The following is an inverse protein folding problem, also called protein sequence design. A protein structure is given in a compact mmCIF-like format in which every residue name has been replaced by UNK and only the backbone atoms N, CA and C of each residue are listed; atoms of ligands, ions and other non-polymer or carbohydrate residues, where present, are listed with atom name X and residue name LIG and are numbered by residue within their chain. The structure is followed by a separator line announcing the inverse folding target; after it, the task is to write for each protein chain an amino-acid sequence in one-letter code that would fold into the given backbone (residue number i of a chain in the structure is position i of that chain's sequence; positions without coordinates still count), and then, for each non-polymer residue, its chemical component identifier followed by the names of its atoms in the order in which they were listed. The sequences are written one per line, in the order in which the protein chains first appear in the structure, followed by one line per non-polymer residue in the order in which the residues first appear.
data_IF_886371907820
#
_entry.id   IF_886371907820
#
_cell.length_a   1.000
_cell.length_b   1.000
_cell.length_c   1.000
_cell.angle_alpha   90.00
_cell.angle_beta   90.00
_cell.angle_gamma   90.00
#
_symmetry.space_group_name_H-M   'P 1'
#
loop_
_entity.id
_entity.type
_entity.pdbx_description
1 polymer ?
#
# COMPACT_ATOMS: atom_id res chain seq x y z
N UNK A 1 -10.03 15.91 1.29
CA UNK A 1 -8.17 16.23 1.51
C UNK A 1 -8.19 15.40 0.07
N UNK A 2 -7.27 16.34 -0.59
CA UNK A 2 -6.63 15.83 -2.47
C UNK A 2 -5.45 15.98 -2.77
N UNK A 3 -4.68 14.80 -3.11
CA UNK A 3 -3.77 14.66 -2.99
C UNK A 3 -3.17 14.18 -4.00
N UNK A 4 -2.06 14.54 -4.83
CA UNK A 4 -1.16 14.08 -5.93
C UNK A 4 0.03 13.26 -5.72
N UNK A 5 0.24 12.44 -5.93
CA UNK A 5 1.73 11.98 -5.77
C UNK A 5 1.51 11.26 -7.02
N UNK A 6 3.25 11.47 -7.34
CA UNK A 6 4.18 10.80 -8.05
C UNK A 6 5.53 10.42 -7.67
N UNK A 7 6.47 9.61 -8.69
CA UNK A 7 6.73 8.35 -8.43
C UNK A 7 8.66 9.19 -7.67
N UNK A 8 9.25 8.83 -7.11
CA UNK A 8 10.00 9.26 -7.03
C UNK A 8 11.45 9.21 -8.48
N UNK A 9 12.56 9.81 -7.52
CA UNK A 9 13.47 9.20 -8.35
C UNK A 9 14.30 8.35 -8.65
N UNK A 10 14.07 7.19 -7.41
CA UNK A 10 14.34 5.77 -7.36
C UNK A 10 14.17 4.98 -5.98
N UNK A 11 13.15 5.68 -5.28
CA UNK A 11 12.20 5.22 -4.52
C UNK A 11 10.71 5.65 -4.39
N UNK A 12 9.57 4.66 -4.11
CA UNK A 12 8.55 5.63 -4.30
C UNK A 12 7.95 5.09 -5.39
N UNK A 13 6.92 4.74 -5.17
CA UNK A 13 6.55 4.21 -6.81
C UNK A 13 5.17 5.24 -7.09
N UNK A 14 4.65 6.26 -6.19
CA UNK A 14 3.72 7.07 -6.25
C UNK A 14 1.86 6.58 -5.78
N UNK A 15 2.14 5.56 -4.62
CA UNK A 15 0.75 5.19 -3.64
C UNK A 15 0.30 6.52 -3.61
N UNK A 16 -1.05 6.81 -3.34
CA UNK A 16 -1.07 8.11 -2.58
C UNK A 16 -1.67 7.45 -1.10
N UNK A 17 -2.00 6.11 -1.11
CA UNK A 17 -2.35 5.41 0.20
C UNK A 17 -1.60 4.29 0.21
N UNK A 18 -1.01 4.13 1.09
CA UNK A 18 0.12 3.19 1.57
C UNK A 18 0.53 3.07 2.88
N UNK A 19 -0.01 1.32 3.49
CA UNK A 19 0.02 1.15 4.70
C UNK A 19 0.90 -0.31 4.86
N UNK A 20 2.07 -0.57 5.41
CA UNK A 20 2.60 -1.90 5.53
C UNK A 20 3.07 -1.71 6.89
N UNK A 21 3.09 -2.84 7.67
CA UNK A 21 3.43 -3.43 8.56
C UNK A 21 4.62 -4.74 8.62
N UNK A 22 5.44 -4.72 8.83
CA UNK A 22 6.47 -6.35 9.02
C UNK A 22 6.91 -6.01 10.15
N UNK A 23 7.38 -7.27 9.96
CA UNK A 23 7.61 -7.77 11.26
C UNK A 23 9.15 -7.62 11.63
N UNK A 24 9.91 -7.65 10.45
CA UNK A 24 12.37 -7.53 10.59
C UNK A 24 12.38 -6.26 9.55
N UNK A 25 13.22 -5.86 9.66
CA UNK A 25 13.48 -4.97 8.94
C UNK A 25 14.28 -5.74 7.63
N UNK A 26 13.76 -5.62 6.48
CA UNK A 26 14.59 -6.50 5.02
C UNK A 26 15.48 -6.37 4.59
N UNK A 27 16.90 -5.46 5.37
CA UNK A 27 17.93 -4.84 5.27
C UNK A 27 18.74 -6.10 6.07
N UNK A 28 18.03 -6.96 6.67
CA UNK A 28 19.20 -7.82 7.64
C UNK A 28 18.35 -8.99 7.57
N UNK A 29 19.12 -10.26 6.90
CA UNK A 29 18.40 -11.41 7.59
C UNK A 29 17.69 -11.75 8.43
N UNK A 30 16.53 -12.19 9.11
CA UNK A 30 15.48 -12.43 9.64
C UNK A 30 15.96 -13.03 10.78
N UNK A 31 16.78 -13.58 10.72
CA UNK A 31 17.76 -14.66 11.93
C UNK A 31 18.57 -13.60 12.93
N UNK A 32 18.52 -12.85 12.21
CA UNK A 32 20.02 -11.79 12.66
C UNK A 32 19.12 -10.74 13.13
N UNK A 33 17.81 -10.56 12.76
CA UNK A 33 17.56 -9.24 13.49
C UNK A 33 16.61 -9.33 14.92
N UNK A 34 17.36 -8.05 15.60
CA UNK A 34 16.78 -7.91 17.35
C UNK A 34 15.18 -8.18 17.09
N UNK A 35 14.23 -7.56 16.01
CA UNK A 35 13.31 -6.98 16.46
C UNK A 35 12.37 -8.35 15.42
N UNK A 36 12.88 -8.93 15.10
CA UNK A 36 11.87 -9.73 14.55
C UNK A 36 10.90 -10.57 15.11
N UNK A 37 10.75 -10.54 16.46
CA UNK A 37 9.52 -10.59 17.28
C UNK A 37 8.96 -9.98 18.10
N UNK A 38 9.38 -8.86 17.45
CA UNK A 38 8.19 -7.42 17.89
C UNK A 38 7.50 -7.41 17.74
N UNK A 39 6.50 -7.25 18.04
CA UNK A 39 4.63 -6.77 17.77
C UNK A 39 5.07 -5.64 16.57
N UNK A 40 4.54 -5.41 15.39
CA UNK A 40 4.95 -4.12 14.62
C UNK A 40 3.45 -4.60 13.80
N UNK A 41 2.36 -3.49 14.46
CA UNK A 41 1.03 -3.56 14.07
C UNK A 41 0.45 -2.25 13.74
N UNK A 42 -0.34 -1.98 13.00
CA UNK A 42 -1.50 -0.70 12.41
C UNK A 42 -2.43 -0.87 13.19
N UNK A 43 -3.06 -0.35 13.49
CA UNK A 43 -4.53 -0.18 14.78
C UNK A 43 -5.04 1.27 14.20
N UNK A 44 -6.60 0.59 14.64
CA UNK A 44 -7.41 1.93 14.30
C UNK A 44 -6.76 3.15 13.55
N UNK A 45 -7.38 3.01 12.37
CA UNK A 45 -7.11 4.33 11.16
C UNK A 45 -7.85 4.40 10.18
N UNK A 46 -8.52 5.65 10.88
CA UNK A 46 -9.85 5.69 9.83
C UNK A 46 -9.62 7.17 8.96
N UNK A 47 -9.85 6.73 7.57
CA UNK A 47 -9.48 7.53 6.03
C UNK A 47 -10.79 7.78 5.49
N UNK A 48 -11.14 9.24 5.91
CA UNK A 48 -12.72 9.67 5.10
C UNK A 48 -12.96 10.58 4.55
N UNK A 49 -13.09 10.64 3.30
CA UNK A 49 -13.05 12.27 2.34
C UNK A 49 -12.06 12.41 1.56
N UNK A 50 -11.60 11.13 1.10
CA UNK A 50 -10.16 11.50 0.40
C UNK A 50 -10.42 11.30 -1.29
N UNK A 51 -10.17 12.58 -1.87
CA UNK A 51 -9.91 12.63 -2.95
C UNK A 51 -8.36 12.62 -3.74
N UNK A 52 -7.51 11.21 -4.35
CA UNK A 52 -6.81 11.12 -4.63
C UNK A 52 -5.83 10.89 -5.94
N UNK A 53 -4.68 10.84 -6.54
CA UNK A 53 -4.44 10.87 -7.68
C UNK A 53 -3.05 9.94 -7.41
N UNK A 54 -2.64 9.17 -7.75
CA UNK A 54 -1.24 8.16 -7.96
C UNK A 54 -0.53 7.47 -9.16
N UNK A 55 0.02 7.27 -9.29
CA UNK A 55 1.13 6.51 -10.82
C UNK A 55 0.79 5.36 -10.03
N UNK A 56 0.73 4.72 -9.16
CA UNK A 56 0.56 3.37 -8.98
C UNK A 56 -0.71 2.66 -7.92
N UNK A 57 -1.10 1.70 -7.32
CA UNK A 57 -2.35 0.98 -6.76
C UNK A 57 -2.15 2.03 -5.83
N UNK A 58 -3.08 2.28 -4.79
CA UNK A 58 -3.02 2.26 -3.13
C UNK A 58 -3.01 0.80 -2.59
N UNK A 59 -2.11 0.22 -1.30
CA UNK A 59 -1.77 -1.01 -0.72
C UNK A 59 -1.89 -0.62 0.60
N UNK A 60 -2.75 -1.78 0.76
CA UNK A 60 -2.09 -2.33 2.84
C UNK A 60 -2.12 -3.26 2.82
N UNK A 61 -1.12 -3.71 3.32
CA UNK A 61 -0.48 -4.96 3.60
C UNK A 61 0.49 -5.36 4.58
N UNK A 62 -0.17 -6.39 5.44
CA UNK A 62 0.39 -6.27 6.77
C UNK A 62 1.19 -7.85 6.66
N UNK A 63 1.46 -8.35 7.93
CA UNK A 63 1.86 -10.17 8.08
C UNK A 63 1.06 -10.84 9.11
N UNK A 64 0.33 -11.66 9.26
CA UNK A 64 -0.45 -12.50 10.17
C UNK A 64 -1.44 -11.49 10.76
N UNK A 65 -2.13 -10.66 10.08
CA UNK A 65 -3.30 -10.12 10.32
C UNK A 65 -2.37 -9.04 11.65
N UNK A 66 -1.35 -8.23 11.65
CA UNK A 66 -1.15 -7.56 12.22
C UNK A 66 -1.81 -6.05 11.92
N UNK A 67 -2.58 -5.92 10.66
CA UNK A 67 -3.27 -4.18 10.71
C UNK A 67 -4.82 -4.88 10.92
N UNK A 68 -5.04 -4.12 11.82
CA UNK A 68 -6.51 -4.16 12.47
C UNK A 68 -7.51 -3.12 12.54
N UNK A 69 -8.47 -3.20 12.10
CA UNK A 69 -9.24 -2.11 12.75
C UNK A 69 -8.82 -1.01 11.85
N UNK A 70 -8.80 -0.70 10.45
CA UNK A 70 -8.51 0.10 9.19
C UNK A 70 -9.91 0.29 8.77
N UNK A 71 -10.53 1.57 8.48
CA UNK A 71 -11.66 1.93 7.71
C UNK A 71 -11.51 3.19 6.66
N UNK A 72 -11.60 2.41 5.72
CA UNK A 72 -11.24 4.10 4.40
C UNK A 72 -12.82 4.00 3.77
N UNK A 73 -13.38 5.29 4.07
CA UNK A 73 -14.58 5.63 3.39
C UNK A 73 -14.62 7.25 2.53
N UNK A 74 -15.48 7.17 1.64
CA UNK A 74 -15.55 8.07 0.99
C UNK A 74 -14.67 8.23 -0.20
N UNK A 75 -13.67 7.45 -0.46
CA UNK A 75 -12.32 8.03 -1.34
C UNK A 75 -12.44 7.53 -3.05
N UNK A 76 -11.94 8.86 -3.71
CA UNK A 76 -12.11 8.63 -5.11
C UNK A 76 -10.45 8.37 -5.50
N UNK A 77 -10.16 7.87 -6.16
CA UNK A 77 -9.18 7.65 -6.42
C UNK A 77 -9.18 7.36 -8.06
N UNK A 78 -7.99 8.26 -8.61
CA UNK A 78 -7.32 8.19 -9.88
C UNK A 78 -5.98 7.56 -9.86
N UNK A 79 -6.08 6.73 -10.92
CA UNK A 79 -4.57 5.75 -10.68
C UNK A 79 -4.21 6.30 -12.83
N UNK A 80 -3.05 6.86 -12.67
CA UNK A 80 -2.47 7.17 -13.71
C UNK A 80 -1.08 6.85 -14.12
N UNK A 81 -0.63 5.75 -14.66
CA UNK A 81 0.44 5.21 -14.73
C UNK A 81 1.57 6.10 -15.38
N UNK A 82 2.46 6.28 -15.41
CA UNK A 82 3.64 7.27 -16.24
C UNK A 82 4.45 5.93 -16.34
N UNK A 83 5.32 6.82 -17.32
CA UNK A 83 6.56 6.02 -17.96
C UNK A 83 7.82 6.38 -17.28
N UNK A 84 7.66 7.64 -15.64
CA UNK A 84 8.57 7.83 -14.84
C UNK A 84 8.30 6.71 -14.03
N UNK A 85 8.02 5.95 -13.64
CA UNK A 85 7.86 5.08 -12.85
C UNK A 85 9.39 3.98 -12.60
N UNK A 86 9.86 4.28 -11.52
CA UNK A 86 11.31 3.95 -11.43
C UNK A 86 11.24 1.94 -11.40
N UNK A 87 9.90 1.85 -11.05
CA UNK A 87 9.51 0.54 -10.98
C UNK A 87 8.43 -0.06 -12.03
N UNK A 88 8.12 -1.06 -12.20
CA UNK A 88 6.82 -1.29 -12.74
C UNK A 88 5.07 -0.64 -12.44
N UNK A 89 4.79 -0.26 -12.68
CA UNK A 89 3.52 0.58 -12.04
C UNK A 89 2.37 -0.24 -11.48
N UNK A 90 2.72 -1.46 -11.45
CA UNK A 90 1.80 -2.91 -10.70
C UNK A 90 3.38 -3.56 -9.75
N UNK A 91 3.54 -2.81 -9.06
CA UNK A 91 5.09 -3.35 -7.85
C UNK A 91 5.10 -2.33 -6.55
N UNK A 92 4.86 -2.52 -5.34
CA UNK A 92 4.84 -1.52 -4.42
C UNK A 92 6.48 -2.49 -4.11
N UNK A 93 6.94 -1.16 -3.54
CA UNK A 93 8.67 -0.88 -3.09
C UNK A 93 8.29 -0.95 -1.16
N UNK A 94 8.07 -2.48 -0.41
CA UNK A 94 8.83 -2.35 0.74
C UNK A 94 9.91 -2.08 1.51
N UNK A 95 10.77 -1.20 0.92
CA UNK A 95 11.71 -0.70 1.31
C UNK A 95 12.39 0.10 0.33
N UNK A 96 13.28 0.94 0.89
CA UNK A 96 14.14 2.46 0.15
C UNK A 96 15.14 1.06 -0.82
N UNK A 97 15.01 0.94 -2.35
CA UNK A 97 15.64 0.66 -3.65
C UNK A 97 15.08 -1.15 -3.70
N UNK A 98 13.90 -1.57 -2.46
CA UNK A 98 13.85 -3.10 -3.28
C UNK A 98 12.69 -3.19 -3.14
N UNK A 99 12.71 -3.94 -3.93
CA UNK A 99 10.55 -4.44 -4.93
C UNK A 99 10.61 -6.27 -4.64
N UNK A 100 9.36 -6.17 -3.56
CA UNK A 100 9.03 -7.28 -2.68
C UNK A 100 7.80 -7.82 -3.36
N UNK A 101 7.28 -7.10 -3.60
CA UNK A 101 5.67 -7.32 -3.99
C UNK A 101 5.51 -6.66 -5.30
N UNK A 102 4.46 -7.36 -6.07
CA UNK A 102 3.96 -7.40 -7.42
C UNK A 102 2.82 -7.78 -7.11
N UNK A 103 1.76 -6.69 -7.65
CA UNK A 103 0.07 -6.94 -7.76
C UNK A 103 -0.26 -6.87 -9.24
N UNK A 104 -1.52 -7.48 -9.63
CA UNK A 104 -1.92 -7.32 -10.82
C UNK A 104 -2.12 -6.17 -11.71
N UNK A 105 -1.94 -5.89 -13.05
CA UNK A 105 -1.57 -4.19 -13.62
C UNK A 105 -3.03 -3.76 -13.42
N UNK A 106 -4.24 -4.27 -13.31
CA UNK A 106 -5.42 -3.47 -12.99
C UNK A 106 -5.91 -2.91 -11.93
N UNK A 107 -4.76 -3.59 -11.11
CA UNK A 107 -5.28 -3.22 -8.97
C UNK A 107 -5.49 -1.54 -8.79
N UNK A 108 -6.23 -1.25 -8.25
CA UNK A 108 -6.21 -0.09 -7.90
C UNK A 108 -6.22 0.21 -6.72
N UNK A 109 -6.66 -0.47 -5.90
CA UNK A 109 -6.47 -1.27 -4.92
C UNK A 109 -5.82 -2.63 -3.84
N UNK A 110 -5.14 -3.11 -3.29
CA UNK A 110 -4.35 -4.38 -3.03
C UNK A 110 -4.33 -4.53 -1.36
N UNK A 111 -5.29 -5.38 -0.51
CA UNK A 111 -5.24 -5.29 0.54
C UNK A 111 -5.06 -6.59 1.19
N UNK A 112 -3.62 -6.94 1.90
CA UNK A 112 -3.04 -8.68 1.96
C UNK A 112 -2.46 -8.63 3.35
N UNK A 113 -2.20 -9.91 3.25
CA UNK A 113 -1.30 -10.16 4.59
C UNK A 113 -2.50 -10.23 5.58
N UNK A 114 -3.73 -10.59 5.56
CA UNK A 114 -4.57 -10.60 6.81
C UNK A 114 -5.00 -9.32 7.25
N UNK A 115 -4.85 -8.49 6.02
CA UNK A 115 -5.26 -6.95 7.16
C UNK A 115 -6.64 -6.77 7.33
N UNK A 116 -7.23 -6.27 8.26
CA UNK A 116 -8.17 -6.26 8.28
C UNK A 116 -9.18 -4.84 8.41
N UNK A 117 -9.56 -4.40 7.01
CA UNK A 117 -9.67 -3.10 6.01
C UNK A 117 -11.41 -3.15 6.11
N UNK A 118 -11.91 -2.08 6.61
CA UNK A 118 -13.33 -1.98 6.03
C UNK A 118 -13.33 -1.06 4.78
N UNK A 119 -14.21 -1.20 3.81
CA UNK A 119 -14.00 -0.24 2.83
C UNK A 119 -15.71 0.42 3.01
N UNK A 120 -16.11 1.41 2.53
CA UNK A 120 -17.22 2.18 2.22
C UNK A 120 -17.24 3.13 1.09
N UNK A 121 -18.35 2.91 0.21
CA UNK A 121 -17.97 4.00 -0.77
C UNK A 121 -16.29 4.47 -1.61
N UNK A 122 -16.13 3.26 -2.01
CA UNK A 122 -14.57 3.29 -2.93
C UNK A 122 -14.56 3.52 -4.05
N UNK A 123 -14.22 4.41 -5.04
CA UNK A 123 -14.29 4.88 -6.44
C UNK A 123 -12.83 4.69 -6.68
N UNK A 124 -13.02 3.76 -7.35
CA UNK A 124 -11.61 3.34 -8.42
C UNK A 124 -11.23 3.72 -9.69
N UNK A 125 -12.15 4.09 -10.33
CA UNK A 125 -12.56 4.20 -11.51
C UNK A 125 -12.17 3.13 -12.37
N UNK A 126 -12.95 1.83 -11.98
CA UNK A 126 -12.86 0.23 -12.47
C UNK A 126 -11.33 0.37 -12.27
N UNK A 127 -10.52 0.21 -12.26
CA UNK A 127 -9.25 -0.23 -11.16
C UNK A 127 -9.95 -1.70 -10.07
N UNK A 128 -9.27 -2.68 -10.19
CA UNK A 128 -9.63 -3.72 -9.48
C UNK A 128 -9.07 -3.43 -7.82
N UNK A 129 -10.21 -3.96 -6.90
CA UNK A 129 -10.20 -4.21 -5.51
C UNK A 129 -9.59 -5.43 -5.21
N UNK A 130 -8.38 -5.59 -4.87
CA UNK A 130 -8.28 -7.02 -4.53
C UNK A 130 -8.27 -7.50 -3.03
N UNK A 131 -8.74 -7.90 -2.41
CA UNK A 131 -8.24 -8.46 -1.45
C UNK A 131 -7.88 -9.80 -1.28
N UNK A 132 -6.78 -9.98 -0.56
CA UNK A 132 -6.15 -10.97 -0.86
C UNK A 132 -5.92 -12.34 0.48
#
# INVERSE_FOLDING_TARGET
VDTRVRAGNWWGNGEPIFMMAVKHDYLIPAEQDPHRETDCAIRNVHIDGVTCMGENAMGIYGVDGNIREVELRNIDFTRKPSKNLPLKGNVFDFAPGRVDFEVPEDCGLYIGGGADVKLENINTRAWKIIHA
#
